data_IF_834026250515
#
_entry.id   IF_834026250515
#
_cell.length_a   1.000
_cell.length_b   1.000
_cell.length_c   1.000
_cell.angle_alpha   90.00
_cell.angle_beta   90.00
_cell.angle_gamma   90.00
#
_symmetry.space_group_name_H-M   'P 1'
#
loop_
_entity.id
_entity.type
_entity.pdbx_description
1 polymer ?
#
# COMPACT_ATOMS: atom_id res chain seq x y z
N UNK A 1 -18.63 24.04 -6.14
CA UNK A 1 -18.90 23.10 -4.99
C UNK A 1 -20.54 22.12 -4.68
N UNK A 2 -21.73 22.58 -5.11
CA UNK A 2 -23.23 21.83 -5.19
C UNK A 2 -22.69 20.58 -6.51
N UNK A 3 -21.98 21.08 -7.73
CA UNK A 3 -21.65 19.33 -8.41
C UNK A 3 -21.05 18.66 -7.80
N UNK A 4 -19.66 18.48 -7.47
CA UNK A 4 -19.11 17.66 -6.66
C UNK A 4 -19.73 16.67 -5.44
N UNK A 5 -20.64 17.28 -4.63
CA UNK A 5 -21.24 17.02 -3.75
C UNK A 5 -22.40 15.73 -4.79
N UNK A 6 -23.03 16.21 -5.53
CA UNK A 6 -23.97 15.56 -6.37
C UNK A 6 -23.46 14.21 -6.60
N UNK A 7 -22.40 14.44 -7.51
CA UNK A 7 -21.59 13.36 -8.19
C UNK A 7 -21.35 12.20 -6.96
N UNK A 8 -20.73 12.45 -5.85
CA UNK A 8 -20.18 11.75 -4.72
C UNK A 8 -21.20 10.96 -4.29
N UNK A 9 -22.83 11.80 -4.18
CA UNK A 9 -23.85 11.47 -3.34
C UNK A 9 -24.33 10.06 -4.73
N UNK A 10 -24.53 10.63 -6.37
CA UNK A 10 -25.17 9.57 -7.08
C UNK A 10 -23.77 8.16 -7.44
N UNK A 11 -22.83 8.20 -6.89
CA UNK A 11 -21.64 7.09 -6.84
C UNK A 11 -22.06 6.29 -5.45
N UNK A 12 -22.45 7.11 -4.31
CA UNK A 12 -22.51 6.36 -3.00
C UNK A 12 -24.20 5.77 -3.37
N UNK A 13 -25.38 6.43 -3.88
CA UNK A 13 -26.37 5.62 -4.29
C UNK A 13 -26.37 4.64 -5.02
N UNK A 14 -25.48 4.39 -6.35
CA UNK A 14 -24.69 3.64 -6.85
C UNK A 14 -24.16 2.33 -6.55
N UNK A 15 -23.33 2.95 -5.06
CA UNK A 15 -22.92 1.68 -4.50
C UNK A 15 -23.81 0.72 -3.61
N UNK A 16 -24.65 1.75 -3.04
CA UNK A 16 -25.62 1.33 -2.39
C UNK A 16 -26.83 0.23 -2.99
N UNK A 17 -27.08 0.30 -4.23
CA UNK A 17 -27.86 -0.51 -5.16
C UNK A 17 -26.91 -1.84 -5.39
N UNK A 18 -26.05 -1.53 -5.59
CA UNK A 18 -25.05 -2.68 -5.79
C UNK A 18 -24.55 -3.83 -4.59
N UNK A 19 -24.60 -2.82 -3.36
CA UNK A 19 -24.67 -3.58 -2.09
C UNK A 19 -26.12 -4.65 -1.62
N UNK A 20 -27.24 -3.93 -2.16
CA UNK A 20 -28.52 -4.32 -1.90
C UNK A 20 -28.10 -5.61 -2.37
N UNK A 21 -27.84 -5.76 -3.87
CA UNK A 21 -27.92 -6.93 -4.81
C UNK A 21 -26.97 -7.84 -4.20
N UNK A 22 -26.14 -7.79 -4.04
CA UNK A 22 -25.32 -8.66 -2.88
C UNK A 22 -26.21 -9.51 -2.11
N UNK A 23 -26.52 -8.29 -1.04
CA UNK A 23 -27.32 -9.49 0.04
C UNK A 23 -28.54 -9.90 -0.46
N UNK A 24 -29.11 -9.27 -1.17
CA UNK A 24 -30.43 -10.57 -1.95
C UNK A 24 -29.92 -11.48 -2.69
N UNK A 25 -28.64 -11.89 -3.11
CA UNK A 25 -27.93 -12.65 -3.66
C UNK A 25 -27.43 -13.67 -2.97
N UNK A 26 -27.44 -13.28 -1.71
CA UNK A 26 -26.66 -14.46 -0.64
C UNK A 26 -27.20 -14.30 0.75
N UNK A 27 -28.64 -15.36 0.81
CA UNK A 27 -29.26 -15.09 2.29
C UNK A 27 -28.25 -15.35 3.53
N UNK A 28 -27.32 -15.71 3.27
CA UNK A 28 -26.08 -16.33 4.67
C UNK A 28 -25.32 -15.06 4.73
N UNK A 29 -24.91 -14.19 3.94
CA UNK A 29 -24.45 -13.05 3.74
C UNK A 29 -24.37 -12.58 5.18
N UNK A 30 -23.20 -12.05 6.20
CA UNK A 30 -23.29 -11.36 7.10
C UNK A 30 -22.73 -9.84 6.88
N UNK A 31 -22.33 -8.92 7.56
CA UNK A 31 -21.80 -7.73 7.82
C UNK A 31 -20.33 -8.03 7.87
N UNK A 32 -19.86 -8.95 8.37
CA UNK A 32 -18.26 -9.22 8.02
C UNK A 32 -17.96 -9.70 6.77
N UNK A 33 -18.81 -10.06 5.53
CA UNK A 33 -18.44 -10.59 4.60
C UNK A 33 -18.60 -9.36 3.63
N UNK A 34 -19.16 -8.49 3.77
CA UNK A 34 -19.43 -7.07 3.54
C UNK A 34 -18.05 -6.34 3.62
N UNK A 35 -17.36 -6.34 4.71
CA UNK A 35 -16.73 -5.68 5.14
C UNK A 35 -15.19 -6.39 4.83
N UNK A 36 -15.11 -7.61 4.27
CA UNK A 36 -13.76 -8.22 4.74
C UNK A 36 -13.61 -8.42 2.89
N UNK A 37 -14.62 -7.87 2.28
CA UNK A 37 -14.02 -8.39 0.62
C UNK A 37 -14.62 -6.87 -0.11
N UNK A 38 -15.47 -6.24 -0.05
CA UNK A 38 -15.32 -4.93 0.06
C UNK A 38 -15.32 -3.44 0.57
N UNK A 39 -14.81 -3.78 1.67
CA UNK A 39 -14.55 -2.47 2.69
C UNK A 39 -15.96 -1.92 3.52
N UNK A 40 -17.03 -2.41 2.76
CA UNK A 40 -18.11 -1.84 3.80
C UNK A 40 -18.10 -1.70 5.34
N UNK A 41 -18.45 -0.74 5.87
CA UNK A 41 -18.72 -0.44 7.28
C UNK A 41 -19.63 -1.32 7.66
N UNK A 42 -19.54 -1.64 9.06
CA UNK A 42 -21.17 -1.94 10.02
C UNK A 42 -22.14 -0.97 9.41
N UNK A 43 -22.39 0.23 9.96
CA UNK A 43 -22.87 1.21 10.12
C UNK A 43 -23.69 0.99 8.48
N UNK A 44 -23.40 1.26 6.95
CA UNK A 44 -23.66 0.62 6.08
C UNK A 44 -24.26 -0.55 5.57
N UNK A 45 -23.96 -1.64 6.04
CA UNK A 45 -24.03 -2.82 6.70
C UNK A 45 -25.44 -2.78 6.63
N UNK A 46 -25.61 -2.22 7.94
CA UNK A 46 -27.11 -2.01 8.67
C UNK A 46 -28.12 -1.43 7.69
N UNK A 47 -27.66 -0.45 7.08
CA UNK A 47 -28.43 -0.30 6.34
C UNK A 47 -29.06 -1.00 4.84
N UNK A 48 -27.70 -1.68 4.32
CA UNK A 48 -28.31 -2.40 3.48
C UNK A 48 -29.02 -3.59 3.49
N UNK A 49 -29.22 -4.17 4.92
CA UNK A 49 -29.38 -5.27 5.49
C UNK A 49 -31.46 -5.02 5.83
N UNK A 50 -31.43 -3.46 6.34
CA UNK A 50 -32.44 -2.89 6.51
C UNK A 50 -33.31 -2.95 5.10
N UNK A 51 -32.87 -2.50 3.93
CA UNK A 51 -33.72 -2.17 2.83
C UNK A 51 -33.99 -3.83 2.07
N UNK A 52 -33.21 -4.48 2.46
CA UNK A 52 -33.41 -6.03 1.81
C UNK A 52 -34.61 -6.66 2.74
N UNK A 53 -35.12 -5.92 3.97
CA UNK A 53 -35.90 -6.20 4.60
C UNK A 53 -35.53 -7.12 5.96
N UNK A 54 -34.01 -7.15 6.21
CA UNK A 54 -33.20 -7.97 6.61
C UNK A 54 -33.19 -6.78 8.65
N UNK A 55 -33.38 -7.61 9.49
CA UNK A 55 -32.67 -6.36 10.17
C UNK A 55 -31.88 -6.84 10.97
N UNK A 56 -30.82 -6.04 11.41
CA UNK A 56 -29.77 -6.60 12.00
C UNK A 56 -29.83 -6.58 13.50
N UNK A 57 -29.68 -7.82 14.39
CA UNK A 57 -29.63 -7.18 16.35
C UNK A 57 -28.00 -7.33 16.52
N UNK A 58 -28.38 -7.01 17.87
CA UNK A 58 -27.03 -6.67 18.92
C UNK A 58 -26.45 -7.96 18.80
N UNK A 59 -26.58 -9.24 18.52
CA UNK A 59 -26.11 -10.17 17.92
C UNK A 59 -25.28 -10.21 16.81
N UNK A 60 -26.00 -10.10 16.30
CA UNK A 60 -25.16 -9.57 14.66
C UNK A 60 -23.79 -8.75 14.57
N UNK A 61 -24.15 -7.09 15.42
CA UNK A 61 -23.23 -6.81 15.89
C UNK A 61 -21.80 -7.19 16.73
N UNK A 62 -22.46 -7.55 18.01
CA UNK A 62 -21.28 -8.24 18.56
C UNK A 62 -20.33 -9.60 17.90
N UNK A 63 -21.01 -10.25 17.07
CA UNK A 63 -20.63 -11.25 16.38
C UNK A 63 -19.61 -10.58 15.03
N UNK A 64 -20.10 -9.52 14.63
CA UNK A 64 -19.52 -8.88 13.22
C UNK A 64 -18.01 -8.17 14.02
N UNK A 65 -18.00 -7.81 15.03
CA UNK A 65 -16.98 -6.93 15.94
C UNK A 65 -15.74 -8.00 17.13
N UNK A 66 -16.18 -9.52 17.03
CA UNK A 66 -15.80 -10.49 17.47
C UNK A 66 -14.63 -11.05 15.91
N UNK A 67 -15.33 -11.06 14.87
CA UNK A 67 -15.09 -11.28 13.31
C UNK A 67 -13.77 -10.59 13.18
N UNK A 68 -14.22 -9.02 13.74
CA UNK A 68 -13.18 -7.97 12.57
C UNK A 68 -11.98 -8.18 13.67
N UNK A 69 -11.94 -8.24 14.83
CA UNK A 69 -11.15 -8.23 16.03
C UNK A 69 -10.26 -9.17 15.86
N UNK A 70 -10.60 -10.83 15.31
CA UNK A 70 -10.18 -12.09 15.17
C UNK A 70 -9.43 -11.52 13.88
N UNK A 71 -9.76 -11.27 12.79
CA UNK A 71 -9.65 -10.42 11.55
C UNK A 71 -7.87 -9.85 11.43
N UNK A 72 -8.38 -8.56 12.45
CA UNK A 72 -7.39 -7.72 13.13
C UNK A 72 -6.07 -8.31 13.67
N UNK A 73 -6.44 -9.27 14.61
CA UNK A 73 -5.56 -10.25 15.34
C UNK A 73 -4.81 -11.25 13.94
N UNK A 74 -5.19 -11.47 13.29
CA UNK A 74 -4.63 -12.50 12.13
C UNK A 74 -3.93 -11.22 11.29
N UNK A 75 -4.46 -10.47 10.87
CA UNK A 75 -3.12 -9.64 9.92
C UNK A 75 -2.37 -8.98 11.10
N UNK A 76 -2.36 -8.49 12.59
CA UNK A 76 -1.60 -8.47 13.18
C UNK A 76 -0.38 -9.07 13.20
N UNK A 77 -0.38 -10.82 13.56
CA UNK A 77 0.53 -11.77 13.15
C UNK A 77 0.93 -11.89 12.30
N UNK A 78 0.34 -12.14 11.42
CA UNK A 78 0.72 -12.39 9.59
C UNK A 78 1.53 -10.91 9.85
N UNK A 79 1.37 -9.82 9.79
CA UNK A 79 2.02 -8.65 9.87
C UNK A 79 3.15 -8.61 10.78
N UNK A 80 3.22 -9.60 12.08
CA UNK A 80 4.61 -9.70 12.61
C UNK A 80 5.40 -10.99 11.84
N UNK A 81 4.89 -11.96 11.14
CA UNK A 81 5.37 -12.75 10.35
C UNK A 81 6.02 -12.25 9.25
N UNK A 82 5.47 -11.22 8.49
CA UNK A 82 5.46 -10.60 7.11
C UNK A 82 6.85 -9.98 7.25
N UNK A 83 7.69 -10.15 7.24
CA UNK A 83 9.33 -9.91 7.09
C UNK A 83 8.79 -7.90 6.81
N UNK A 84 9.90 -7.01 7.37
CA UNK A 84 10.58 -5.74 7.96
C UNK A 84 10.19 -5.42 6.30
N UNK A 85 9.45 -4.64 5.99
CA UNK A 85 9.31 -3.93 4.95
C UNK A 85 7.54 -4.03 4.04
N UNK A 86 7.24 -5.01 4.36
CA UNK A 86 6.27 -5.54 3.38
C UNK A 86 6.99 -7.25 2.52
N UNK A 87 7.37 -7.43 2.52
CA UNK A 87 8.66 -8.91 1.86
C UNK A 87 7.36 -10.17 2.56
N UNK A 88 7.38 -10.51 1.14
CA UNK A 88 6.37 -12.23 1.41
C UNK A 88 7.54 -13.06 1.93
N UNK A 89 8.73 -13.29 1.39
CA UNK A 89 10.04 -14.01 1.91
C UNK A 89 11.28 -12.86 1.63
N UNK A 90 12.14 -13.90 1.75
CA UNK A 90 13.87 -13.32 1.64
C UNK A 90 14.43 -13.86 0.49
N UNK A 91 13.76 -14.40 -0.62
CA UNK A 91 13.94 -14.31 -2.47
C UNK A 91 14.53 -13.81 -2.61
N UNK A 92 15.48 -13.95 -3.60
CA UNK A 92 16.53 -12.96 -3.94
C UNK A 92 15.45 -12.22 -5.38
N UNK A 93 14.79 -12.83 -6.13
CA UNK A 93 13.57 -12.01 -6.67
C UNK A 93 12.59 -11.00 -5.87
N UNK A 94 12.80 -11.14 -4.40
CA UNK A 94 11.75 -10.41 -3.61
C UNK A 94 12.53 -9.44 -3.13
N UNK A 95 13.75 -9.60 -2.82
CA UNK A 95 15.03 -8.97 -2.59
C UNK A 95 15.19 -7.99 -3.75
N UNK A 96 15.63 -7.91 -5.17
CA UNK A 96 15.58 -7.71 -5.97
C UNK A 96 14.32 -6.24 -6.21
N UNK A 97 13.38 -6.30 -6.06
CA UNK A 97 11.91 -5.53 -5.79
C UNK A 97 11.68 -5.03 -4.91
N UNK A 98 12.47 -5.84 -3.65
CA UNK A 98 12.45 -4.53 -2.39
C UNK A 98 13.43 -3.24 -2.57
N UNK A 99 14.37 -3.64 -3.61
CA UNK A 99 15.32 -2.71 -3.66
C UNK A 99 14.87 -1.57 -4.89
N UNK A 100 13.60 -2.18 -5.52
CA UNK A 100 13.54 -1.49 -6.76
C UNK A 100 12.19 -0.59 -6.03
N UNK A 101 11.69 -1.58 -5.05
CA UNK A 101 10.34 -0.16 -4.16
C UNK A 101 11.16 1.38 -3.93
N UNK A 102 12.40 0.77 -2.63
CA UNK A 102 13.19 2.39 -2.76
C UNK A 102 13.37 3.45 -4.09
N UNK A 103 14.02 2.69 -5.05
CA UNK A 103 14.11 3.60 -6.07
C UNK A 103 12.52 4.14 -6.04
N UNK A 104 11.40 3.12 -7.01
CA UNK A 104 10.48 4.09 -7.42
C UNK A 104 9.90 5.13 -6.32
N UNK A 105 10.19 4.47 -5.34
CA UNK A 105 9.49 5.92 -4.10
C UNK A 105 9.97 6.84 -4.39
N UNK A 106 11.84 6.83 -4.55
CA UNK A 106 12.37 8.00 -4.68
C UNK A 106 11.84 8.62 -6.03
N UNK A 107 11.93 8.07 -7.12
CA UNK A 107 11.45 8.53 -8.39
C UNK A 107 10.11 9.24 -8.54
N UNK A 108 9.19 8.57 -7.52
CA UNK A 108 7.66 9.54 -7.52
C UNK A 108 7.80 10.46 -6.84
N UNK A 109 8.72 10.54 -5.93
CA UNK A 109 9.05 11.87 -5.35
C UNK A 109 9.82 12.94 -5.98
N UNK A 110 10.72 12.59 -6.77
CA UNK A 110 11.49 13.50 -7.93
C UNK A 110 10.36 13.66 -9.03
N UNK A 111 9.14 13.03 -9.59
CA UNK A 111 8.16 13.71 -10.30
C UNK A 111 6.77 14.46 -9.96
N UNK A 112 6.55 13.75 -9.08
CA UNK A 112 4.89 14.54 -8.48
C UNK A 112 5.50 15.21 -6.93
N UNK A 113 6.74 15.65 -6.72
CA UNK A 113 6.98 16.08 -5.44
C UNK A 113 7.22 15.67 -4.22
N UNK A 114 7.57 16.47 -3.37
CA UNK A 114 7.88 15.49 -1.76
C UNK A 114 6.84 15.20 -1.13
N UNK A 115 5.47 15.76 -1.24
CA UNK A 115 4.14 15.46 -0.25
C UNK A 115 4.06 13.76 -1.05
N UNK A 116 4.97 13.05 -1.72
CA UNK A 116 4.32 12.07 -2.00
C UNK A 116 4.79 10.92 -0.83
N UNK A 117 4.40 10.26 -0.13
CA UNK A 117 4.56 9.19 0.88
C UNK A 117 3.81 7.72 0.71
N UNK A 118 4.54 6.89 1.07
CA UNK A 118 4.35 5.57 1.50
C UNK A 118 3.11 5.70 2.58
N UNK A 119 1.87 4.60 1.58
CA UNK A 119 0.71 4.54 2.52
C UNK A 119 0.94 2.85 2.71
N UNK A 120 1.51 1.47 1.85
CA UNK A 120 1.82 0.50 1.86
C UNK A 120 2.47 -0.32 0.68
N UNK A 121 3.26 -1.44 1.15
CA UNK A 121 3.94 -1.77 0.44
C UNK A 121 3.53 -3.81 0.35
N UNK A 122 3.96 -4.55 -0.59
CA UNK A 122 3.74 -5.77 -0.35
C UNK A 122 4.46 -6.43 -1.63
N UNK A 123 5.53 -7.71 -1.48
CA UNK A 123 6.21 -8.08 -2.29
C UNK A 123 6.59 -9.11 -2.22
N UNK A 124 6.33 -9.47 -3.57
CA UNK A 124 6.72 -11.18 -4.01
C UNK A 124 7.91 -11.33 -4.87
N UNK A 125 7.80 -12.65 -5.29
CA UNK A 125 8.44 -13.48 -6.07
C UNK A 125 8.71 -12.72 -7.53
N UNK A 126 6.86 -12.49 -7.87
CA UNK A 126 6.33 -12.06 -9.25
C UNK A 126 6.27 -10.55 -9.30
N UNK A 127 6.20 -9.60 -8.08
CA UNK A 127 5.67 -8.66 -8.19
C UNK A 127 6.07 -7.50 -6.89
N UNK A 128 6.00 -6.46 -7.29
CA UNK A 128 5.84 -4.89 -6.05
C UNK A 128 4.35 -4.68 -6.01
N UNK A 129 3.83 -4.20 -5.31
CA UNK A 129 2.99 -3.56 -5.03
C UNK A 129 3.05 -2.53 -3.76
N UNK A 130 3.06 -1.12 -4.45
CA UNK A 130 3.79 0.06 -3.76
C UNK A 130 2.35 1.26 -3.82
N UNK A 131 1.82 1.15 -2.41
CA UNK A 131 0.85 2.23 -2.23
C UNK A 131 1.27 4.00 -1.64
N UNK A 132 0.78 4.79 -2.44
CA UNK A 132 1.82 5.83 -1.98
C UNK A 132 0.21 7.22 -2.23
N UNK A 133 0.57 8.30 -1.39
CA UNK A 133 0.03 9.56 -1.41
C UNK A 133 0.10 10.00 -2.44
N UNK A 134 -1.21 10.27 -3.22
CA UNK A 134 -1.28 11.19 -4.46
C UNK A 134 -2.82 11.45 -4.61
N UNK A 135 -3.42 12.52 -5.14
CA UNK A 135 -5.09 13.04 -5.71
C UNK A 135 -5.17 11.87 -6.24
N UNK A 136 -4.81 11.56 -7.55
CA UNK A 136 -5.07 11.62 -9.20
C UNK A 136 -4.25 10.25 -9.19
N UNK A 137 -4.54 9.20 -10.20
CA UNK A 137 -3.72 8.45 -11.17
C UNK A 137 -2.47 8.76 -11.96
N UNK A 138 -1.55 8.74 -12.04
CA UNK A 138 -0.17 9.13 -13.04
C UNK A 138 -0.94 9.29 -14.66
N UNK A 139 -0.42 10.35 -14.98
CA UNK A 139 -0.18 10.23 -16.61
C UNK A 139 0.66 9.35 -16.73
N UNK A 140 0.10 8.59 -18.15
CA UNK A 140 0.96 8.26 -19.23
C UNK A 140 2.22 8.45 -19.38
N UNK A 141 3.29 9.82 -19.23
CA UNK A 141 3.85 10.44 -19.26
C UNK A 141 4.70 11.21 -17.35
N UNK A 142 4.22 10.65 -16.58
CA UNK A 142 4.62 10.68 -15.35
C UNK A 142 4.89 9.11 -14.79
N UNK A 143 3.66 7.83 -14.99
CA UNK A 143 4.18 6.60 -15.26
C UNK A 143 5.69 6.36 -16.14
N UNK A 144 5.86 7.13 -17.20
CA UNK A 144 7.52 6.81 -17.97
C UNK A 144 8.63 7.65 -17.36
N UNK A 145 8.34 9.01 -17.28
CA UNK A 145 9.33 9.51 -16.09
C UNK A 145 9.78 8.72 -14.98
N UNK A 146 9.08 8.00 -14.22
CA UNK A 146 8.92 7.52 -13.14
C UNK A 146 9.79 5.95 -13.65
N UNK A 147 9.50 5.11 -14.71
CA UNK A 147 10.24 4.09 -14.74
C UNK A 147 11.24 4.71 -15.70
N UNK A 148 11.89 5.50 -16.18
CA UNK A 148 13.09 5.75 -17.22
C UNK A 148 13.43 6.37 -15.67
N UNK A 149 13.29 7.35 -14.41
CA UNK A 149 14.38 7.22 -13.66
C UNK A 149 14.99 6.10 -12.95
N UNK A 150 14.01 5.47 -12.68
CA UNK A 150 14.42 3.93 -11.74
C UNK A 150 15.54 3.01 -12.84
N UNK A 151 15.04 3.26 -14.10
CA UNK A 151 15.89 2.35 -14.75
C UNK A 151 17.21 2.83 -15.31
N UNK A 152 17.66 4.26 -15.12
CA UNK A 152 19.10 5.44 -15.24
C UNK A 152 19.54 4.73 -14.07
N UNK A 153 18.98 5.38 -13.11
CA UNK A 153 19.40 4.40 -11.96
C UNK A 153 19.99 2.98 -11.89
N UNK A 154 19.27 2.15 -12.46
CA UNK A 154 19.92 1.02 -12.17
C UNK A 154 21.20 0.73 -13.27
N UNK A 155 21.13 1.26 -14.36
CA UNK A 155 22.11 1.25 -15.52
C UNK A 155 23.67 2.05 -14.69
N UNK A 156 23.11 2.92 -14.16
CA UNK A 156 24.29 3.37 -13.07
C UNK A 156 25.24 2.47 -12.20
N UNK A 157 24.76 1.37 -11.85
CA UNK A 157 25.51 0.67 -10.84
C UNK A 157 25.58 0.87 -9.48
N UNK A 158 24.71 2.10 -8.46
CA UNK A 158 24.98 2.40 -7.79
C UNK A 158 25.07 1.31 -6.39
N UNK A 159 25.76 1.85 -5.13
CA UNK A 159 26.00 0.74 -4.17
C UNK A 159 24.83 1.13 -3.37
N UNK A 160 24.49 -0.14 -2.66
CA UNK A 160 23.71 0.03 -1.57
C UNK A 160 23.82 -0.69 -0.88
N UNK A 161 23.63 0.29 0.34
CA UNK A 161 24.47 0.34 1.83
C UNK A 161 23.73 0.62 2.99
N UNK A 162 23.41 0.34 4.03
CA UNK A 162 23.31 0.60 5.15
C UNK A 162 24.10 1.22 6.70
N UNK A 163 23.35 1.61 7.65
CA UNK A 163 24.02 2.26 8.47
C UNK A 163 23.28 1.52 10.06
N UNK A 164 23.55 1.28 10.65
CA UNK A 164 22.99 1.45 12.51
C UNK A 164 23.04 2.65 12.80
N UNK A 165 22.03 3.54 13.33
CA UNK A 165 21.84 4.87 13.65
C UNK A 165 20.48 4.75 14.61
N UNK A 166 20.46 5.76 15.49
CA UNK A 166 19.37 6.32 16.16
C UNK A 166 18.34 6.48 15.47
N UNK A 167 16.65 6.90 15.32
CA UNK A 167 15.48 7.08 14.48
C UNK A 167 16.13 8.44 14.68
N UNK A 168 16.39 9.56 15.45
CA UNK A 168 16.54 10.99 15.67
C UNK A 168 17.67 11.30 14.70
N UNK A 169 18.64 10.64 15.06
CA UNK A 169 19.83 10.81 13.53
C UNK A 169 19.26 10.92 11.99
N UNK A 170 18.71 9.57 12.06
CA UNK A 170 18.14 8.90 10.60
C UNK A 170 17.42 10.34 9.63
N UNK A 171 16.54 10.70 10.79
CA UNK A 171 15.27 12.26 10.65
C UNK A 171 16.73 13.08 9.98
N UNK A 172 17.16 13.35 10.92
CA UNK A 172 18.16 14.84 11.04
C UNK A 172 18.86 14.15 9.99
N UNK A 173 19.57 13.65 8.94
CA UNK A 173 19.91 12.73 7.61
C UNK A 173 19.33 13.15 6.75
N UNK A 174 18.36 13.13 7.10
CA UNK A 174 17.16 13.68 5.32
C UNK A 174 16.63 11.77 5.33
N UNK A 175 16.74 10.68 6.30
CA UNK A 175 16.31 9.39 6.36
C UNK A 175 14.51 9.62 5.83
N UNK A 176 14.11 8.97 4.83
CA UNK A 176 12.92 9.11 4.91
C UNK A 176 12.11 7.90 5.93
N UNK A 177 11.21 8.22 6.63
CA UNK A 177 10.43 6.94 7.65
C UNK A 177 9.22 7.22 7.44
N UNK A 178 8.12 6.38 7.62
CA UNK A 178 6.92 6.17 7.17
C UNK A 178 5.99 5.58 8.30
N UNK A 179 6.96 5.00 9.22
CA UNK A 179 5.93 4.11 10.25
C UNK A 179 6.74 4.81 11.57
N UNK A 180 6.95 5.79 11.67
CA UNK A 180 7.73 6.02 13.41
C UNK A 180 7.17 5.38 14.22
N UNK A 181 6.21 5.06 14.59
CA UNK A 181 5.79 4.07 15.79
C UNK A 181 6.25 2.97 15.50
N UNK A 182 6.50 2.48 14.65
CA UNK A 182 7.34 0.90 14.36
C UNK A 182 8.72 0.33 15.01
N UNK A 183 9.54 2.23 14.82
CA UNK A 183 10.83 2.14 15.02
C UNK A 183 11.31 1.99 16.29
N UNK A 184 12.07 0.64 16.64
CA UNK A 184 13.16 0.65 17.73
C UNK A 184 14.08 1.85 17.90
N UNK A 185 15.05 2.14 19.37
CA UNK A 185 15.64 2.71 19.46
C UNK A 185 16.84 2.93 18.54
N UNK A 186 17.49 1.43 17.71
CA UNK A 186 18.05 1.57 16.71
C UNK A 186 17.12 1.12 15.60
N UNK A 187 17.95 1.78 14.10
CA UNK A 187 17.10 1.69 12.89
C UNK A 187 18.34 1.45 11.61
N UNK A 188 17.71 0.71 10.66
CA UNK A 188 18.70 0.36 9.70
C UNK A 188 18.62 1.74 8.93
N UNK A 189 18.89 2.52 7.95
CA UNK A 189 19.04 3.61 7.22
C UNK A 189 19.83 2.81 5.78
N UNK A 190 18.80 2.64 5.16
CA UNK A 190 20.03 2.15 3.55
C UNK A 190 19.69 3.23 2.70
N UNK A 191 20.86 3.41 2.12
CA UNK A 191 20.97 4.52 1.08
C UNK A 191 21.95 3.82 -0.06
N UNK A 192 21.10 4.63 -0.95
CA UNK A 192 21.08 4.16 -2.75
C UNK A 192 21.75 4.70 -3.50
N UNK A 193 23.08 5.08 -3.72
CA UNK A 193 23.60 6.52 -4.10
C UNK A 193 22.95 7.65 -3.73
N UNK A 194 23.18 8.55 -4.45
CA UNK A 194 22.27 9.90 -4.02
C UNK A 194 21.30 10.28 -4.52
N UNK A 195 20.77 9.58 -4.32
CA UNK A 195 19.02 8.96 -5.14
C UNK A 195 18.07 8.59 -4.17
N UNK A 196 18.23 7.81 -3.24
CA UNK A 196 17.45 7.10 -2.15
C UNK A 196 18.08 7.08 -0.64
N UNK A 197 17.52 7.50 0.26
CA UNK A 197 17.67 7.17 1.64
C UNK A 197 16.37 7.03 2.21
N UNK A 198 16.44 5.89 3.08
CA UNK A 198 15.28 4.91 3.68
C UNK A 198 15.33 4.37 4.88
N UNK A 199 14.75 4.47 6.00
CA UNK A 199 14.80 3.62 7.47
C UNK A 199 13.81 2.27 6.30
N UNK A 200 14.68 1.53 6.63
CA UNK A 200 14.55 -0.01 6.06
C UNK A 200 15.08 -1.29 6.86
N UNK A 201 14.07 -2.37 7.07
CA UNK A 201 14.90 -3.39 8.21
C UNK A 201 14.60 -4.58 7.07
N UNK A 202 14.44 -4.77 6.06
CA UNK A 202 14.65 -5.99 5.53
C UNK A 202 15.83 -6.01 4.99
N UNK A 203 16.05 -6.71 3.74
CA UNK A 203 17.58 -7.62 2.99
C UNK A 203 16.86 -6.35 1.71
N UNK A 204 18.41 -6.32 0.91
CA UNK A 204 18.69 -5.60 0.10
C UNK A 204 19.73 -5.93 -0.59
N UNK A 205 19.22 -5.72 -1.98
CA UNK A 205 20.57 -6.07 -3.07
C UNK A 205 21.92 -5.70 -2.98
N UNK A 206 23.25 -5.86 -3.17
CA UNK A 206 24.40 -4.73 -2.42
C UNK A 206 24.71 -3.65 -3.87
N UNK A 207 23.85 -3.44 -5.21
CA UNK A 207 23.83 -2.79 -6.08
C UNK A 207 22.73 -2.48 -7.07
N UNK A 208 22.18 -1.49 -7.36
CA UNK A 208 21.18 -1.28 -7.86
C UNK A 208 21.27 -2.49 -10.04
N UNK A 209 22.50 -2.85 -10.23
CA UNK A 209 22.30 -3.72 -11.53
C UNK A 209 21.97 -4.95 -11.26
N UNK A 210 21.50 -5.46 -10.22
CA UNK A 210 21.47 -6.45 -9.52
C UNK A 210 19.87 -6.76 -9.91
N UNK A 211 19.11 -5.42 -9.66
CA UNK A 211 17.45 -5.25 -10.14
C UNK A 211 17.32 -5.88 -11.51
N UNK A 212 18.35 -5.55 -12.24
CA UNK A 212 17.80 -6.15 -13.67
C UNK A 212 16.84 -5.09 -14.28
N UNK A 213 15.83 -5.27 -14.91
CA UNK A 213 14.85 -3.63 -15.67
C UNK A 213 13.59 -3.79 -14.81
N UNK A 214 13.33 -2.23 -14.32
CA UNK A 214 12.01 -2.45 -13.79
C UNK A 214 10.76 -1.69 -14.65
N UNK A 215 9.90 -2.66 -14.53
CA UNK A 215 8.13 -1.78 -15.01
C UNK A 215 7.41 -1.68 -14.52
N UNK A 216 6.35 -0.73 -14.63
CA UNK A 216 4.94 -0.56 -13.93
C UNK A 216 4.01 -1.02 -15.35
N UNK A 217 3.93 -1.93 -14.30
CA UNK A 217 2.71 -2.82 -15.14
C UNK A 217 1.21 -2.32 -14.93
N UNK A 218 0.65 -1.69 -13.66
CA UNK A 218 -0.61 -1.60 -13.43
C UNK A 218 -0.77 -0.29 -12.69
N UNK A 219 -1.59 0.34 -12.56
CA UNK A 219 -2.07 1.38 -11.28
C UNK A 219 -3.42 1.12 -11.07
N UNK A 220 -3.85 1.46 -10.03
CA UNK A 220 -5.26 1.67 -9.46
C UNK A 220 -5.89 3.09 -8.25
N UNK A 221 -6.41 3.67 -8.44
CA UNK A 221 -7.35 4.15 -7.25
C UNK A 221 -7.92 3.28 -5.62
N UNK A 222 -7.26 3.58 -5.07
CA UNK A 222 -7.23 3.04 -3.79
C UNK A 222 -8.51 3.75 -2.67
N UNK A 223 -8.88 5.27 -3.64
CA UNK A 223 -10.10 5.79 -2.60
C UNK A 223 -9.09 7.69 -2.84
N UNK A 224 -9.83 8.41 -1.32
CA UNK A 224 -9.32 9.76 -1.72
C UNK A 224 -7.74 9.98 -1.31
N UNK A 225 -7.39 10.05 -2.05
CA UNK A 225 -5.68 10.45 -1.86
C UNK A 225 -4.46 9.48 -2.13
N UNK A 226 -5.22 8.16 -2.34
CA UNK A 226 -4.32 7.15 -2.50
C UNK A 226 -4.11 6.58 -3.89
N UNK A 227 -2.90 6.43 -4.59
CA UNK A 227 -2.63 5.61 -5.41
C UNK A 227 -1.65 4.58 -5.31
N UNK A 228 -2.09 3.19 -6.02
CA UNK A 228 -1.53 2.03 -5.69
C UNK A 228 -0.80 1.55 -7.48
N UNK A 229 0.23 1.34 -7.18
CA UNK A 229 1.24 0.78 -8.56
C UNK A 229 1.65 -0.44 -8.30
N UNK A 230 1.64 -1.41 -9.30
CA UNK A 230 2.16 -2.83 -9.42
C UNK A 230 3.67 -2.67 -10.40
N UNK A 231 4.59 -3.08 -9.88
CA UNK A 231 5.87 -3.09 -11.18
C UNK A 231 5.97 -4.68 -10.90
N UNK A 232 7.19 -4.97 -12.03
CA UNK A 232 7.85 -6.17 -11.81
C UNK A 232 9.29 -5.67 -12.50
N UNK A 233 10.43 -7.11 -12.03
CA UNK A 233 11.75 -6.53 -12.52
C UNK A 233 11.72 -7.96 -13.30
N UNK A 234 12.37 -7.53 -14.28
CA UNK A 234 13.28 -8.58 -15.17
C UNK A 234 14.74 -8.21 -15.44
#
# INVERSE_FOLDING_TARGET
MVTLIGEEVAKFEAALKKGEAMVKGDPKMDPFDLYQSWGIPYEVSEELFGRVGRKLTEKDKKDFEDKLAKHQELSRELSAGVFRGGLADTSGEVIRLHTATHLIHAALRKVLGESVSQKGSNITAERLRFDFSHPEKLSDNEIKKVEGLVNEQIEKDLPVSFEEKTYAQATQEGALAFFGEKYGEKVKVYTIGDFSKEVCGGPHVTKTSEIGRVRIVKQEKMGTGVVRIYATAE
#
